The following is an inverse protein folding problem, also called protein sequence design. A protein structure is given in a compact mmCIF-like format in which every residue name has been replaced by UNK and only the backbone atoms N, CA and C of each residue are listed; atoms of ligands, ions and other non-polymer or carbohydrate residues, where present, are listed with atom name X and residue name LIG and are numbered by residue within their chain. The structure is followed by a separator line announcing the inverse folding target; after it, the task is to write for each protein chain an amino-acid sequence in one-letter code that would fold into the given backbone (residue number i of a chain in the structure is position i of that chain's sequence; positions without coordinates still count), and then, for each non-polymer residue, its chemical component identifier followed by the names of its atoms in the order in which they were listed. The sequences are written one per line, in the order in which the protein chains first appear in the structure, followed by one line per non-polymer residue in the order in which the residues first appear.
data_IF_723019249899
#
_entry.id   IF_723019249899
#
_cell.length_a   1.000
_cell.length_b   1.000
_cell.length_c   1.000
_cell.angle_alpha   90.00
_cell.angle_beta   90.00
_cell.angle_gamma   90.00
#
_symmetry.space_group_name_H-M   'P 1'
#
loop_
_entity.id
_entity.type
_entity.pdbx_description
1 polymer ?
#
# COMPACT_ATOMS: atom_id res chain seq x y z
N UNK A 1 -27.92 -40.61 10.12
CA UNK A 1 -27.63 -40.25 8.88
C UNK A 1 -27.53 -39.14 9.12
N UNK A 2 -26.19 -38.89 8.53
CA UNK A 2 -25.31 -37.47 8.48
C UNK A 2 -25.05 -36.57 7.09
N UNK A 3 -25.71 -35.98 6.56
CA UNK A 3 -26.06 -35.41 5.51
C UNK A 3 -24.62 -34.80 5.00
N UNK A 4 -23.88 -35.60 4.17
CA UNK A 4 -22.58 -35.12 3.66
C UNK A 4 -22.57 -33.86 2.85
N UNK A 5 -22.68 -32.49 3.34
CA UNK A 5 -22.92 -31.28 2.49
C UNK A 5 -21.58 -31.47 1.33
N UNK A 6 -22.01 -31.98 0.22
CA UNK A 6 -21.13 -31.62 -0.61
C UNK A 6 -20.82 -30.08 -1.23
N UNK A 7 -19.70 -29.82 -0.99
CA UNK A 7 -19.26 -28.24 -1.39
C UNK A 7 -19.45 -28.22 -3.06
N UNK A 8 -20.21 -27.17 -3.29
CA UNK A 8 -20.26 -27.07 -5.22
C UNK A 8 -19.38 -26.25 -5.16
N UNK A 9 -18.11 -27.12 -6.18
CA UNK A 9 -17.17 -26.66 -6.89
C UNK A 9 -17.54 -25.27 -7.93
N UNK A 10 -17.03 -24.05 -7.48
CA UNK A 10 -17.35 -22.89 -8.26
C UNK A 10 -16.39 -22.63 -9.22
N UNK A 11 -17.30 -22.65 -10.86
CA UNK A 11 -16.75 -22.60 -11.98
C UNK A 11 -15.89 -21.03 -12.07
N UNK A 12 -14.64 -20.44 -12.37
CA UNK A 12 -14.31 -19.13 -12.12
C UNK A 12 -13.44 -18.95 -12.97
N UNK A 13 -13.65 -17.48 -13.43
CA UNK A 13 -13.10 -16.79 -14.83
C UNK A 13 -12.22 -15.74 -13.76
N UNK A 14 -10.85 -15.33 -14.36
CA UNK A 14 -10.48 -14.49 -13.64
C UNK A 14 -9.96 -13.20 -14.28
N UNK A 15 -10.63 -11.76 -14.61
CA UNK A 15 -10.34 -11.00 -15.71
C UNK A 15 -9.17 -10.14 -15.34
N UNK A 16 -8.00 -10.09 -15.86
CA UNK A 16 -6.79 -9.21 -15.89
C UNK A 16 -5.82 -10.91 -15.34
N UNK A 17 -5.02 -11.34 -16.63
CA UNK A 17 -3.98 -12.32 -16.48
C UNK A 17 -2.09 -11.81 -16.35
N UNK A 18 -2.71 -10.54 -15.34
CA UNK A 18 -1.35 -9.41 -15.03
C UNK A 18 -0.68 -10.26 -13.71
N UNK A 19 0.06 -9.77 -13.12
CA UNK A 19 0.46 -10.20 -11.79
C UNK A 19 -0.43 -10.69 -10.71
N UNK A 20 -1.37 -9.70 -10.46
CA UNK A 20 -2.37 -9.76 -9.35
C UNK A 20 -3.85 -10.79 -9.61
N UNK A 21 -3.60 -10.86 -11.01
CA UNK A 21 -4.47 -12.32 -11.42
C UNK A 21 -3.71 -13.70 -11.15
N UNK A 22 -2.54 -13.60 -11.54
CA UNK A 22 -1.78 -14.38 -11.08
C UNK A 22 -1.15 -15.22 -9.86
N UNK A 23 -1.19 -14.04 -8.91
CA UNK A 23 -1.00 -14.37 -7.74
C UNK A 23 -2.58 -15.04 -6.80
N UNK A 24 -3.52 -14.58 -7.56
CA UNK A 24 -5.19 -15.06 -6.48
C UNK A 24 -4.89 -16.29 -7.62
N UNK A 25 -4.43 -16.80 -8.75
CA UNK A 25 -4.69 -18.09 -9.08
C UNK A 25 -4.20 -18.94 -8.14
N UNK A 26 -2.43 -18.67 -7.97
CA UNK A 26 -1.93 -19.63 -7.32
C UNK A 26 -2.43 -19.68 -5.80
N UNK A 27 -3.07 -18.55 -5.30
CA UNK A 27 -3.52 -18.92 -3.90
C UNK A 27 -4.75 -19.78 -3.56
N UNK A 28 -5.83 -19.44 -4.61
CA UNK A 28 -7.07 -20.36 -4.55
C UNK A 28 -6.37 -21.83 -4.80
N UNK A 29 -5.76 -22.47 -6.14
CA UNK A 29 -5.18 -23.50 -6.27
C UNK A 29 -4.31 -24.41 -5.04
N UNK A 30 -4.22 -23.45 -4.46
CA UNK A 30 -2.84 -23.69 -3.40
C UNK A 30 -3.83 -24.09 -1.96
N UNK A 31 -4.64 -23.13 -1.64
CA UNK A 31 -5.15 -22.89 -0.29
C UNK A 31 -7.04 -23.26 -0.45
N UNK A 32 -7.46 -23.01 -1.56
CA UNK A 32 -9.22 -23.24 -1.86
C UNK A 32 -9.12 -24.50 -2.58
N UNK A 33 -8.10 -25.37 -2.64
CA UNK A 33 -8.46 -26.67 -3.92
C UNK A 33 -9.68 -27.18 -2.98
N UNK A 34 -10.25 -27.73 -4.28
CA UNK A 34 -11.79 -28.20 -4.05
C UNK A 34 -13.02 -26.87 -3.91
N UNK A 35 -12.54 -25.94 -3.96
CA UNK A 35 -13.92 -24.70 -3.45
C UNK A 35 -14.24 -24.18 -4.73
N UNK A 36 -13.27 -23.87 -5.47
CA UNK A 36 -13.24 -23.06 -7.04
C UNK A 36 -12.48 -23.65 -7.49
N UNK A 37 -12.68 -23.80 -8.59
CA UNK A 37 -12.04 -24.29 -10.66
C UNK A 37 -11.70 -23.14 -10.97
N UNK A 38 -10.59 -22.65 -11.40
CA UNK A 38 -10.34 -21.72 -12.33
C UNK A 38 -10.05 -22.34 -13.57
N UNK A 39 -11.30 -21.68 -14.47
CA UNK A 39 -10.89 -22.04 -16.13
C UNK A 39 -10.38 -21.56 -17.07
N UNK A 40 -10.20 -20.24 -16.40
CA UNK A 40 -8.97 -19.61 -17.60
C UNK A 40 -8.91 -17.77 -16.93
N UNK A 41 -7.84 -17.43 -17.36
CA UNK A 41 -7.80 -15.95 -17.59
C UNK A 41 -8.48 -15.34 -18.43
N UNK A 42 -8.59 -13.90 -18.89
CA UNK A 42 -9.51 -12.50 -20.16
C UNK A 42 -8.73 -11.62 -19.96
N UNK A 43 -8.19 -11.22 -20.77
CA UNK A 43 -6.80 -10.11 -20.94
C UNK A 43 -6.66 -9.69 -22.04
N UNK A 44 -7.05 -8.40 -22.11
CA UNK A 44 -6.81 -7.71 -24.01
C UNK A 44 -5.42 -7.48 -24.10
N UNK A 45 -4.66 -7.67 -23.38
CA UNK A 45 -3.04 -7.79 -23.68
C UNK A 45 -2.73 -8.69 -24.52
N UNK A 46 -2.59 -8.30 -25.91
CA UNK A 46 -2.30 -9.15 -26.99
C UNK A 46 -0.74 -10.39 -26.49
N UNK A 47 0.15 -9.74 -25.82
CA UNK A 47 1.22 -10.60 -25.34
C UNK A 47 1.38 -11.23 -24.21
N UNK A 48 0.13 -11.11 -23.63
CA UNK A 48 -0.28 -12.54 -22.66
C UNK A 48 -1.45 -13.49 -23.59
N UNK A 49 -1.61 -14.00 -24.59
CA UNK A 49 -3.04 -14.71 -24.73
C UNK A 49 -2.12 -15.94 -25.10
N UNK A 50 -0.50 -15.77 -25.66
CA UNK A 50 0.26 -17.59 -25.20
C UNK A 50 0.86 -17.82 -23.75
N UNK A 51 0.41 -17.07 -22.87
CA UNK A 51 0.92 -17.38 -21.61
C UNK A 51 0.25 -18.70 -20.84
N UNK A 52 0.56 -19.04 -20.38
CA UNK A 52 0.44 -20.56 -19.72
C UNK A 52 1.40 -20.33 -18.06
N UNK A 53 0.37 -19.98 -17.14
CA UNK A 53 1.41 -19.84 -15.72
C UNK A 53 0.51 -20.87 -14.84
N UNK A 54 1.28 -22.04 -14.17
CA UNK A 54 0.40 -22.86 -13.41
C UNK A 54 -0.63 -23.96 -14.28
N UNK A 55 -0.83 -24.30 -15.39
CA UNK A 55 -1.39 -24.33 -16.12
C UNK A 55 -2.67 -23.63 -16.23
N UNK A 56 -2.89 -22.91 -16.08
CA UNK A 56 -4.55 -21.88 -16.44
C UNK A 56 -3.62 -20.63 -17.62
N UNK A 57 -4.37 -21.22 -18.76
CA UNK A 57 -4.15 -19.85 -20.07
C UNK A 57 -5.33 -19.28 -19.52
N UNK A 58 -4.66 -17.83 -20.51
CA UNK A 58 -5.70 -16.70 -21.50
C UNK A 58 -6.78 -17.46 -22.49
N UNK A 59 -7.98 -17.88 -22.20
CA UNK A 59 -8.56 -17.90 -23.04
C UNK A 59 -9.97 -17.46 -23.82
N UNK A 60 -9.46 -15.93 -23.68
CA UNK A 60 -10.22 -15.04 -24.51
C UNK A 60 -9.65 -13.27 -23.61
N UNK A 61 -10.62 -12.89 -24.45
CA UNK A 61 -10.37 -11.10 -24.04
C UNK A 61 -11.67 -10.79 -22.98
N UNK A 62 -11.69 -9.66 -22.76
CA UNK A 62 -13.02 -9.34 -21.88
C UNK A 62 -13.87 -8.82 -23.15
N UNK A 63 -13.76 -8.98 -24.04
CA UNK A 63 -15.10 -9.05 -24.78
C UNK A 63 -15.64 -10.24 -25.00
N UNK A 64 -15.12 -11.84 -24.72
CA UNK A 64 -15.37 -13.25 -24.72
C UNK A 64 -15.93 -13.01 -23.47
N UNK A 65 -15.73 -12.64 -22.62
CA UNK A 65 -16.72 -12.83 -21.34
C UNK A 65 -18.69 -13.88 -21.25
N UNK A 66 -18.95 -12.80 -22.45
CA UNK A 66 -20.22 -13.15 -22.00
C UNK A 66 -20.56 -14.67 -22.81
N UNK A 67 -19.82 -14.92 -23.93
CA UNK A 67 -19.76 -16.01 -24.44
C UNK A 67 -19.28 -17.52 -23.78
N UNK A 68 -18.49 -17.27 -22.69
CA UNK A 68 -17.42 -18.18 -22.00
C UNK A 68 -18.35 -18.11 -20.34
N UNK A 69 -19.51 -17.47 -20.32
CA UNK A 69 -20.22 -17.52 -19.36
C UNK A 69 -21.35 -18.61 -20.15
N UNK A 70 -21.78 -18.36 -20.88
CA UNK A 70 -22.94 -18.97 -21.27
C UNK A 70 -22.46 -20.65 -21.85
N UNK A 71 -21.09 -20.69 -21.96
CA UNK A 71 -20.26 -21.91 -22.29
C UNK A 71 -19.67 -22.76 -21.41
N UNK A 72 -19.21 -22.35 -20.32
CA UNK A 72 -18.39 -22.97 -19.35
C UNK A 72 -19.55 -22.92 -18.11
N UNK A 73 -20.64 -22.54 -18.00
CA UNK A 73 -20.92 -23.03 -16.71
C UNK A 73 -20.72 -21.76 -15.71
N UNK A 74 -20.39 -20.11 -15.86
CA UNK A 74 -19.20 -19.79 -14.87
C UNK A 74 -20.07 -19.22 -13.29
N UNK A 75 -19.91 -19.75 -12.55
CA UNK A 75 -20.65 -19.36 -11.06
C UNK A 75 -19.71 -18.17 -10.41
N UNK A 76 -18.54 -17.72 -10.80
CA UNK A 76 -17.39 -16.93 -9.96
C UNK A 76 -17.06 -16.08 -10.94
N UNK A 77 -16.77 -14.91 -11.39
CA UNK A 77 -15.89 -13.60 -12.15
C UNK A 77 -15.23 -13.00 -11.03
N UNK A 78 -13.84 -13.06 -10.95
CA UNK A 78 -13.00 -12.58 -9.80
C UNK A 78 -11.99 -11.40 -11.06
N UNK A 79 -12.59 -10.30 -10.46
CA UNK A 79 -11.63 -8.76 -11.76
C UNK A 79 -10.55 -8.52 -10.64
N UNK A 80 -9.24 -9.16 -11.21
CA UNK A 80 -8.15 -8.35 -11.09
C UNK A 80 -7.77 -7.26 -11.83
N UNK A 81 -8.30 -6.75 -12.84
CA UNK A 81 -7.26 -5.36 -13.09
C UNK A 81 -7.72 -4.29 -12.55
N UNK A 82 -6.45 -3.82 -11.88
CA UNK A 82 -6.63 -2.54 -10.79
C UNK A 82 -6.92 -1.25 -11.38
N UNK A 83 -6.45 -1.10 -12.32
CA UNK A 83 -7.34 0.08 -13.16
C UNK A 83 -7.82 0.11 -13.94
N UNK A 84 -8.83 -0.57 -14.33
CA UNK A 84 -10.44 -0.94 -15.17
C UNK A 84 -10.94 0.65 -14.94
N UNK A 85 -11.11 1.35 -15.99
CA UNK A 85 -12.10 2.02 -16.35
C UNK A 85 -13.45 2.02 -15.96
N UNK A 86 -14.14 3.11 -15.80
CA UNK A 86 -15.69 3.00 -15.55
C UNK A 86 -16.77 2.41 -16.25
N UNK A 87 -16.59 2.68 -17.14
CA UNK A 87 -16.93 2.68 -18.64
C UNK A 87 -17.53 0.99 -18.78
N UNK A 88 -15.94 0.10 -18.42
CA UNK A 88 -15.67 -1.09 -18.98
C UNK A 88 -16.52 -1.91 -17.64
N UNK A 89 -15.87 -1.47 -16.40
CA UNK A 89 -16.12 -1.86 -14.97
C UNK A 89 -17.98 -2.41 -15.05
N UNK A 90 -18.45 -1.47 -15.62
CA UNK A 90 -20.04 -0.96 -15.30
C UNK A 90 -20.89 -2.02 -16.27
N UNK A 91 -19.86 -2.08 -17.50
CA UNK A 91 -20.23 -3.36 -18.49
C UNK A 91 -20.51 -4.79 -17.93
N UNK A 92 -19.07 -5.00 -17.56
CA UNK A 92 -19.14 -6.02 -16.73
C UNK A 92 -20.03 -6.42 -15.71
N UNK A 93 -20.09 -5.68 -14.66
CA UNK A 93 -21.11 -5.83 -13.84
C UNK A 93 -22.57 -6.01 -14.43
N UNK A 94 -22.81 -5.42 -15.39
CA UNK A 94 -24.30 -5.62 -15.86
C UNK A 94 -24.63 -6.98 -16.33
N UNK A 95 -23.35 -7.51 -17.45
CA UNK A 95 -23.37 -9.03 -18.05
C UNK A 95 -23.31 -9.76 -16.87
N UNK A 96 -22.62 -9.44 -15.48
CA UNK A 96 -22.75 -10.63 -14.50
C UNK A 96 -24.14 -10.62 -13.88
N UNK A 97 -24.76 -9.78 -13.75
CA UNK A 97 -26.04 -9.68 -12.76
C UNK A 97 -27.05 -9.98 -13.99
N UNK A 98 -27.11 -9.95 -15.45
CA UNK A 98 -27.91 -10.29 -15.96
C UNK A 98 -28.19 -12.20 -15.83
N UNK A 99 -26.95 -12.33 -16.02
CA UNK A 99 -26.83 -14.20 -15.92
C UNK A 99 -26.84 -14.42 -14.54
N UNK A 100 -26.74 -13.73 -13.57
CA UNK A 100 -26.75 -14.55 -12.01
C UNK A 100 -25.63 -14.67 -11.45
N UNK A 101 -24.75 -14.57 -12.40
CA UNK A 101 -22.88 -14.66 -11.45
C UNK A 101 -22.54 -13.65 -10.54
N UNK A 102 -21.79 -14.44 -9.65
CA UNK A 102 -21.00 -13.65 -8.42
C UNK A 102 -19.48 -12.64 -8.95
N UNK A 103 -19.92 -11.82 -8.98
CA UNK A 103 -19.08 -10.46 -9.53
C UNK A 103 -18.57 -10.23 -8.20
N UNK A 104 -16.70 -10.85 -7.74
CA UNK A 104 -15.83 -10.49 -7.08
C UNK A 104 -14.82 -9.59 -7.59
N UNK A 105 -14.41 -8.35 -7.01
CA UNK A 105 -13.84 -7.51 -7.13
C UNK A 105 -12.39 -7.47 -6.24
N UNK A 106 -11.09 -7.54 -6.36
CA UNK A 106 -10.06 -7.22 -5.84
C UNK A 106 -10.60 -5.96 -5.31
N UNK A 107 -10.25 -5.47 -4.25
CA UNK A 107 -9.73 -3.81 -4.34
C UNK A 107 -8.44 -3.63 -4.62
N UNK A 108 -8.12 -2.27 -4.83
CA UNK A 108 -7.03 -2.19 -5.47
C UNK A 108 -6.23 -1.82 -4.20
N UNK A 109 -4.76 -2.12 -3.48
CA UNK A 109 -4.23 -1.72 -2.61
C UNK A 109 -4.60 -0.45 -1.48
N UNK A 110 -4.90 0.57 -2.14
CA UNK A 110 -5.57 1.34 -2.17
C UNK A 110 -7.46 1.84 -1.58
N UNK A 111 -8.23 0.63 -2.38
CA UNK A 111 -9.41 0.38 -1.77
C UNK A 111 -9.08 -0.79 -0.20
N UNK A 112 -8.51 -1.49 0.00
CA UNK A 112 -8.30 -2.15 1.29
C UNK A 112 -7.76 -1.14 2.48
N UNK A 113 -7.52 -0.28 1.95
CA UNK A 113 -7.39 1.21 2.78
C UNK A 113 -8.68 1.63 3.17
N UNK A 114 -9.66 2.34 2.80
CA UNK A 114 -10.82 2.36 2.57
C UNK A 114 -11.92 2.26 3.50
N UNK A 115 -12.35 1.35 3.61
CA UNK A 115 -12.77 0.64 3.24
C UNK A 115 -13.17 -0.79 4.78
N UNK A 116 -13.67 -0.77 5.85
CA UNK A 116 -14.26 -1.53 6.69
C UNK A 116 -15.05 -2.62 6.65
N UNK A 117 -14.79 -3.01 5.46
CA UNK A 117 -16.50 -3.94 4.94
C UNK A 117 -15.41 -5.56 4.85
N UNK A 118 -16.82 -6.67 5.01
CA UNK A 118 -15.47 -7.60 5.22
C UNK A 118 -16.07 -8.66 3.58
N UNK A 119 -15.19 -8.62 3.26
CA UNK A 119 -15.09 -9.03 1.77
C UNK A 119 -13.89 -10.25 1.66
N UNK A 120 -14.18 -10.97 2.21
CA UNK A 120 -13.39 -12.54 2.37
C UNK A 120 -11.97 -12.09 3.19
N UNK A 121 -11.99 -13.19 4.55
CA UNK A 121 -10.73 -13.28 5.25
C UNK A 121 -9.39 -13.20 4.34
N UNK A 122 -9.04 -11.97 3.71
CA UNK A 122 -7.32 -12.03 2.91
C UNK A 122 -6.79 -11.22 3.24
N UNK A 123 -6.32 -11.11 4.97
CA UNK A 123 -6.04 -10.74 5.56
C UNK A 123 -4.35 -10.97 6.17
N UNK A 124 -4.04 -11.95 5.03
CA UNK A 124 -2.79 -12.34 4.94
C UNK A 124 -2.09 -12.77 3.29
N UNK A 125 -1.92 -11.63 3.08
CA UNK A 125 -1.54 -11.15 1.83
C UNK A 125 0.23 -10.77 2.14
N UNK A 126 1.02 -11.23 2.72
CA UNK A 126 2.33 -10.68 2.55
C UNK A 126 2.91 -9.51 1.27
N UNK A 127 3.08 -8.31 1.41
CA UNK A 127 3.10 -7.64 0.13
C UNK A 127 4.55 -7.57 -0.39
N UNK A 128 4.86 -8.47 -0.27
CA UNK A 128 6.28 -9.36 -0.59
C UNK A 128 6.05 -10.25 -1.69
N UNK A 129 5.01 -10.60 -2.06
CA UNK A 129 4.80 -11.59 -2.90
C UNK A 129 4.47 -11.02 -4.34
N UNK A 130 4.29 -9.95 -4.53
CA UNK A 130 4.13 -8.99 -5.42
C UNK A 130 5.26 -8.40 -6.26
N UNK A 131 6.18 -8.90 -5.63
CA UNK A 131 7.11 -8.07 -6.30
C UNK A 131 8.32 -9.51 -6.77
N UNK A 132 8.36 -9.28 -8.23
CA UNK A 132 9.88 -10.25 -8.45
C UNK A 132 10.96 -10.32 -7.97
N UNK A 133 11.72 -9.54 -7.23
CA UNK A 133 12.71 -9.80 -6.21
C UNK A 133 12.82 -10.67 -5.07
N UNK A 134 13.90 -11.02 -4.80
CA UNK A 134 14.49 -11.43 -3.74
C UNK A 134 14.58 -10.14 -2.39
N UNK A 135 13.53 -10.44 -1.63
CA UNK A 135 13.87 -8.97 -0.65
C UNK A 135 15.58 -8.78 -0.16
N UNK A 136 16.18 -7.97 -0.45
CA UNK A 136 16.81 -7.12 0.06
C UNK A 136 16.69 -7.83 2.04
N UNK A 137 17.85 -8.31 2.15
CA UNK A 137 18.08 -8.96 3.83
C UNK A 137 18.79 -7.74 4.29
N UNK A 138 18.10 -7.34 4.79
CA UNK A 138 18.56 -5.70 5.78
C UNK A 138 19.36 -6.18 7.26
N UNK A 139 20.23 -6.02 7.56
CA UNK A 139 21.30 -6.47 8.53
C UNK A 139 20.79 -5.54 9.93
N UNK A 140 19.71 -6.94 10.00
CA UNK A 140 18.54 -6.67 11.24
C UNK A 140 19.40 -6.36 12.14
N UNK A 141 20.51 -6.74 12.39
CA UNK A 141 21.16 -6.61 13.60
C UNK A 141 21.94 -5.21 13.91
N UNK A 142 22.43 -4.81 12.87
CA UNK A 142 22.72 -3.11 13.15
C UNK A 142 21.72 -2.26 12.98
N UNK A 143 20.10 -2.48 12.46
CA UNK A 143 18.83 -1.58 12.72
C UNK A 143 18.92 -2.04 14.18
N UNK A 144 18.78 -3.05 14.49
CA UNK A 144 18.52 -3.13 16.16
C UNK A 144 19.06 -2.13 16.83
N UNK A 145 20.42 -2.40 16.87
CA UNK A 145 21.61 -1.32 17.76
C UNK A 145 21.47 0.05 16.95
N UNK A 146 20.71 0.31 16.01
CA UNK A 146 20.49 1.71 15.71
C UNK A 146 19.05 2.24 16.65
N UNK A 147 18.14 1.55 16.76
CA UNK A 147 17.06 1.56 17.21
C UNK A 147 16.45 1.20 18.56
N UNK A 148 16.77 0.13 19.30
CA UNK A 148 16.85 -0.01 20.21
C UNK A 148 16.97 0.83 21.50
N UNK A 149 16.42 1.22 22.55
CA UNK A 149 16.27 2.23 23.24
C UNK A 149 16.37 3.54 23.14
N UNK A 150 15.98 3.79 22.01
CA UNK A 150 16.36 5.35 20.77
C UNK A 150 14.73 6.20 20.91
N UNK A 151 14.49 6.89 21.17
CA UNK A 151 14.08 7.90 20.67
C UNK A 151 13.94 8.37 19.22
N UNK A 152 12.29 7.43 18.20
CA UNK A 152 12.56 7.45 17.10
C UNK A 152 10.90 8.56 16.84
N UNK A 153 11.10 9.83 16.02
CA UNK A 153 10.25 10.46 15.18
C UNK A 153 9.45 9.96 14.01
N UNK A 154 8.23 9.84 13.63
CA UNK A 154 7.21 9.17 11.74
C UNK A 154 6.58 10.59 12.23
N UNK A 155 7.26 11.49 10.75
CA UNK A 155 6.51 11.77 10.77
C UNK A 155 5.13 11.35 9.01
N UNK A 156 4.11 11.84 9.16
CA UNK A 156 2.96 11.24 7.99
C UNK A 156 2.54 9.70 8.72
N UNK A 157 3.09 9.44 10.33
CA UNK A 157 2.91 8.21 10.93
C UNK A 157 1.36 7.39 10.84
N UNK A 158 0.28 8.33 10.36
CA UNK A 158 -0.85 7.37 10.03
C UNK A 158 -1.25 7.31 8.45
N UNK A 159 0.00 7.73 7.72
CA UNK A 159 -0.15 7.60 6.05
C UNK A 159 -0.11 6.06 5.50
N UNK A 160 0.04 5.38 4.66
CA UNK A 160 0.63 4.39 4.31
C UNK A 160 1.67 3.85 4.19
N UNK A 161 2.99 5.04 3.98
CA UNK A 161 4.23 4.56 4.27
C UNK A 161 4.57 4.52 6.00
N UNK A 162 3.96 5.39 6.40
CA UNK A 162 4.06 5.87 7.73
C UNK A 162 3.79 4.97 8.66
N UNK A 163 2.64 4.53 8.22
CA UNK A 163 2.06 3.61 9.35
C UNK A 163 3.08 1.97 9.27
N UNK A 164 3.16 1.41 8.04
CA UNK A 164 4.10 0.44 8.06
C UNK A 164 5.47 1.07 8.39
N UNK A 165 6.36 1.90 9.11
CA UNK A 165 7.28 2.45 8.92
C UNK A 165 7.29 2.19 10.49
N UNK A 166 5.90 2.46 11.20
CA UNK A 166 6.20 2.10 12.45
C UNK A 166 5.73 0.83 13.38
N UNK A 167 4.97 0.06 12.17
CA UNK A 167 5.13 -1.38 12.26
C UNK A 167 6.21 -1.93 12.39
N UNK A 168 7.09 -1.66 11.44
CA UNK A 168 8.51 -2.25 11.25
C UNK A 168 9.54 -1.83 12.07
N UNK A 169 9.07 -0.64 12.66
CA UNK A 169 10.35 -0.18 13.51
C UNK A 169 10.33 -0.36 15.13
N UNK A 170 8.70 -0.31 15.30
CA UNK A 170 8.54 -1.10 17.27
C UNK A 170 9.21 -1.96 16.67
N UNK A 171 9.04 -3.38 16.04
CA UNK A 171 10.15 -5.10 16.48
C UNK A 171 11.18 -4.39 16.87
N UNK A 172 12.26 -3.42 16.87
CA UNK A 172 13.23 -2.99 17.61
C UNK A 172 12.86 -2.06 18.82
N UNK A 173 12.18 -2.14 19.22
CA UNK A 173 11.82 -1.88 20.59
C UNK A 173 12.67 -0.91 21.07
N UNK A 174 12.24 0.71 19.92
CA UNK A 174 12.68 1.25 20.65
C UNK A 174 12.27 2.24 22.02
N UNK A 175 12.91 3.07 22.70
CA UNK A 175 12.55 3.54 24.12
C UNK A 175 11.04 4.34 23.88
N UNK A 176 11.05 5.31 22.99
CA UNK A 176 9.97 5.70 22.45
C UNK A 176 9.42 5.96 20.83
N UNK A 177 8.63 5.82 20.06
CA UNK A 177 7.97 5.89 18.76
C UNK A 177 7.03 7.16 18.55
N UNK A 178 7.46 8.31 17.98
CA UNK A 178 6.65 9.59 18.19
C UNK A 178 5.87 9.52 16.94
N UNK A 179 4.69 9.65 16.78
CA UNK A 179 3.63 9.26 15.69
C UNK A 179 3.19 11.07 15.30
N UNK A 180 4.10 11.38 14.39
CA UNK A 180 3.68 12.88 14.12
C UNK A 180 2.69 12.68 12.55
N UNK A 181 1.47 13.40 12.88
CA UNK A 181 1.10 13.79 11.49
C UNK A 181 -0.44 14.47 11.80
N UNK A 182 -0.76 15.26 10.81
CA UNK A 182 -1.84 16.12 10.84
C UNK A 182 -3.39 15.54 10.46
N UNK A 183 -3.59 14.65 10.81
CA UNK A 183 -4.69 14.00 10.27
C UNK A 183 -5.15 13.36 12.05
N UNK A 184 -5.92 13.30 12.71
CA UNK A 184 -6.35 12.90 14.09
C UNK A 184 -6.75 11.16 14.08
N UNK A 185 -7.71 11.32 13.35
CA UNK A 185 -8.15 9.60 12.87
C UNK A 185 -6.84 8.78 12.38
N UNK A 186 -6.31 9.18 11.89
CA UNK A 186 -5.13 8.57 11.07
C UNK A 186 -4.09 8.16 11.79
N UNK A 187 -3.86 9.04 12.81
CA UNK A 187 -2.97 9.26 14.32
C UNK A 187 -3.73 8.61 15.11
N UNK A 188 -4.64 8.31 15.22
CA UNK A 188 -5.72 7.75 16.64
C UNK A 188 -5.35 6.36 16.29
N UNK A 189 -5.94 5.83 14.45
CA UNK A 189 -5.80 4.17 14.37
C UNK A 189 -4.75 3.86 13.95
N UNK A 190 -3.45 4.53 14.25
CA UNK A 190 -2.48 3.94 14.06
C UNK A 190 -1.63 3.20 15.37
N UNK A 191 -2.18 4.24 16.32
CA UNK A 191 -1.43 4.51 17.80
C UNK A 191 -2.25 3.20 18.38
N UNK A 192 -3.69 3.01 18.43
CA UNK A 192 -4.40 1.88 18.62
C UNK A 192 -4.26 0.49 18.56
N UNK A 193 -3.92 0.68 17.04
CA UNK A 193 -3.15 -0.77 16.26
C UNK A 193 -1.76 -1.25 17.20
N UNK A 194 -0.20 0.02 17.53
CA UNK A 194 0.40 -0.47 17.88
C UNK A 194 0.80 -0.58 19.55
N UNK A 195 -0.45 -0.22 20.10
CA UNK A 195 -0.77 -0.25 22.07
C UNK A 195 -0.59 -1.47 21.74
N UNK A 196 -0.98 -2.24 21.43
CA UNK A 196 -1.11 -3.87 21.92
C UNK A 196 0.10 -4.56 21.62
N UNK A 197 1.08 -4.40 20.71
CA UNK A 197 2.39 -4.04 20.34
C UNK A 197 3.45 -3.84 20.90
N UNK A 198 3.28 -2.63 21.70
CA UNK A 198 4.08 -1.99 21.76
C UNK A 198 5.22 -2.33 22.90
N UNK A 199 4.56 -3.28 24.08
CA UNK A 199 5.84 -3.99 24.92
C UNK A 199 6.37 -2.76 25.50
N UNK A 200 7.37 -2.31 25.97
CA UNK A 200 7.77 -1.07 26.67
C UNK A 200 8.11 -0.19 25.85
N UNK A 201 7.92 -0.21 24.74
CA UNK A 201 7.96 1.47 23.70
C UNK A 201 7.07 2.57 24.39
N UNK A 202 7.18 3.53 24.66
CA UNK A 202 6.13 4.37 24.33
C UNK A 202 5.63 5.08 22.89
N UNK A 203 4.39 4.41 22.89
CA UNK A 203 3.97 5.66 21.64
C UNK A 203 3.51 6.99 22.25
N UNK A 204 3.97 8.02 21.45
CA UNK A 204 3.40 9.53 21.80
C UNK A 204 3.07 9.82 20.13
N UNK A 205 1.51 10.08 20.22
CA UNK A 205 1.17 10.44 19.34
C UNK A 205 0.86 12.18 18.87
N UNK A 206 1.35 12.62 18.08
CA UNK A 206 0.84 14.22 17.79
C UNK A 206 0.62 14.78 16.67
N UNK A 207 -0.35 15.41 16.92
CA UNK A 207 -1.10 16.01 15.55
C UNK A 207 -0.44 17.78 15.54
N UNK A 208 0.29 17.17 13.97
CA UNK A 208 0.90 18.73 13.62
C UNK A 208 1.20 18.58 12.62
N UNK A 209 1.06 19.60 11.82
CA UNK A 209 1.41 20.14 10.33
C UNK A 209 2.65 20.26 10.27
N UNK A 210 3.67 19.49 9.45
CA UNK A 210 5.40 19.99 9.02
C UNK A 210 5.29 20.85 8.65
N UNK A 211 4.10 21.67 7.70
CA UNK A 211 4.68 23.12 7.17
C UNK A 211 4.66 24.38 8.23
N UNK A 212 4.36 24.09 9.51
CA UNK A 212 4.60 24.86 10.79
C UNK A 212 6.07 24.78 11.54
N UNK A 213 6.86 25.34 11.12
CA UNK A 213 8.03 25.52 11.38
C UNK A 213 8.37 26.18 12.65
N UNK A 214 7.89 26.63 13.29
CA UNK A 214 7.90 27.15 14.75
C UNK A 214 7.59 25.53 15.47
N UNK A 215 6.52 24.65 15.58
CA UNK A 215 5.71 23.85 15.82
C UNK A 215 6.95 22.59 15.87
N UNK A 216 7.80 22.23 14.63
CA UNK A 216 8.29 21.28 14.36
C UNK A 216 9.62 21.39 15.07
N UNK A 217 10.24 22.51 15.39
CA UNK A 217 11.55 23.24 16.32
C UNK A 217 10.94 22.54 17.81
N UNK A 218 9.54 22.52 17.98
CA UNK A 218 9.65 22.70 19.42
C UNK A 218 9.39 21.56 19.92
N UNK A 219 8.58 20.51 19.08
CA UNK A 219 8.57 19.08 18.69
C UNK A 219 10.22 18.25 18.34
N UNK A 220 10.77 19.02 18.36
CA UNK A 220 12.07 18.51 17.78
C UNK A 220 13.03 18.04 18.77
N UNK A 221 12.90 19.45 19.90
CA UNK A 221 13.48 19.98 21.38
C UNK A 221 13.26 19.27 21.90
N UNK A 222 11.49 19.62 22.13
CA UNK A 222 11.43 18.50 23.53
C UNK A 222 11.59 17.16 23.67
N UNK A 223 11.90 16.27 22.40
CA UNK A 223 11.20 14.94 22.04
C UNK A 223 12.97 14.63 22.06
N UNK A 224 13.66 15.53 21.34
CA UNK A 224 15.31 14.79 20.98
C UNK A 224 15.19 13.56 20.55
N UNK A 225 15.04 13.46 19.62
CA UNK A 225 14.62 12.06 18.87
C UNK A 225 15.98 11.75 18.54
N UNK A 226 16.39 9.95 18.12
CA UNK A 226 17.73 10.26 17.82
C UNK A 226 17.60 9.72 16.62
N UNK A 227 16.41 9.11 15.70
CA UNK A 227 16.18 9.36 14.50
C UNK A 227 14.72 9.90 13.67
N UNK A 228 14.78 10.40 12.63
CA UNK A 228 13.93 10.83 12.02
C UNK A 228 13.35 10.22 10.72
N UNK A 229 11.92 9.88 10.49
CA UNK A 229 11.44 8.88 9.33
C UNK A 229 10.77 9.63 8.90
N UNK A 230 11.35 10.60 7.78
CA UNK A 230 10.54 11.48 7.03
C UNK A 230 9.30 10.75 5.95
N UNK A 231 7.97 10.75 6.39
CA UNK A 231 6.90 10.03 5.45
C UNK A 231 5.97 11.09 4.78
N UNK A 232 6.03 12.04 5.76
CA UNK A 232 4.77 13.67 5.28
C UNK A 232 5.14 14.08 4.00
N UNK A 233 4.52 13.38 3.26
CA UNK A 233 3.96 14.28 1.71
C UNK A 233 2.60 13.98 0.86
N UNK A 234 2.51 14.39 0.45
CA UNK A 234 1.33 14.46 -1.01
C UNK A 234 1.99 13.60 -2.05
N UNK A 235 1.32 12.85 -2.29
CA UNK A 235 1.67 11.68 -3.12
C UNK A 235 0.88 11.77 -4.71
N UNK A 236 -0.51 12.23 -4.81
CA UNK A 236 -1.26 11.85 -5.89
C UNK A 236 -0.91 13.29 -7.00
N UNK A 237 -0.71 12.75 -8.21
CA UNK A 237 -0.19 13.79 -9.14
C UNK A 237 -1.22 14.63 -9.71
N UNK A 238 -2.60 13.74 -10.06
CA UNK A 238 -3.25 14.65 -10.80
C UNK A 238 -3.89 15.79 -9.57
N UNK A 239 -3.80 15.19 -8.73
CA UNK A 239 -4.24 15.99 -7.68
C UNK A 239 -3.11 17.72 -7.40
N UNK A 240 -1.97 16.68 -7.22
CA UNK A 240 -1.21 18.29 -7.24
C UNK A 240 -0.27 18.98 -8.15
N UNK A 241 -0.87 18.38 -9.69
CA UNK A 241 -0.79 19.22 -10.85
C UNK A 241 -1.65 19.73 -10.49
N UNK A 242 -3.08 19.95 -10.54
CA UNK A 242 -3.59 20.69 -10.02
C UNK A 242 -3.65 21.43 -8.89
N UNK A 243 -2.80 21.57 -7.83
CA UNK A 243 -2.78 22.07 -6.84
C UNK A 243 -1.18 22.07 -6.21
N UNK A 244 -0.46 23.05 -7.35
CA UNK A 244 1.03 22.83 -7.00
C UNK A 244 1.44 23.68 -5.82
N UNK A 245 0.98 24.75 -5.84
CA UNK A 245 1.49 25.74 -4.48
C UNK A 245 1.01 24.50 -3.01
N UNK A 246 0.37 23.56 -3.08
CA UNK A 246 0.16 22.54 -2.02
C UNK A 246 0.96 21.52 -2.14
N UNK A 247 1.41 20.76 -3.32
CA UNK A 247 2.56 20.17 -3.60
C UNK A 247 4.16 20.55 -3.04
N UNK A 248 4.22 22.03 -3.52
CA UNK A 248 5.47 22.76 -2.86
C UNK A 248 5.30 23.07 -1.40
N UNK A 249 4.37 23.08 -0.59
CA UNK A 249 4.59 23.98 0.40
C UNK A 249 5.05 22.41 0.85
N UNK A 250 3.69 21.61 1.14
CA UNK A 250 3.45 20.39 2.15
C UNK A 250 5.25 19.66 1.65
N UNK A 251 4.82 19.39 0.91
CA UNK A 251 6.62 18.37 0.35
C UNK A 251 7.68 19.20 0.23
N UNK A 252 8.33 20.71 0.18
CA UNK A 252 9.49 20.69 0.03
C UNK A 252 9.53 21.95 1.31
N UNK A 253 8.70 22.37 1.63
CA UNK A 253 8.75 23.75 2.85
C UNK A 253 8.60 22.28 4.06
N UNK A 254 7.90 22.09 4.25
CA UNK A 254 7.61 20.69 5.11
C UNK A 254 8.73 20.25 5.40
N UNK A 255 9.24 19.44 3.97
CA UNK A 255 10.63 18.58 4.37
C UNK A 255 11.50 19.56 4.70
N UNK A 256 11.85 20.66 4.29
CA UNK A 256 12.93 21.81 5.16
C UNK A 256 13.01 22.20 6.86
N UNK A 257 11.29 22.36 6.91
CA UNK A 257 10.85 22.71 8.65
C UNK A 257 11.72 21.34 9.37
N UNK A 258 11.27 20.10 8.88
CA UNK A 258 11.89 19.08 10.11
C UNK A 258 13.33 19.00 9.65
N UNK A 259 13.96 18.86 8.53
CA UNK A 259 14.85 18.41 8.16
C UNK A 259 15.94 20.03 8.60
N UNK A 260 15.55 21.04 8.94
CA UNK A 260 16.09 21.92 9.52
C UNK A 260 16.35 21.91 11.37
N UNK A 261 15.09 21.53 11.41
CA UNK A 261 14.81 21.35 12.99
C UNK A 261 15.74 19.96 13.92
N UNK A 262 16.15 19.01 12.50
CA UNK A 262 17.00 17.88 12.58
C UNK A 262 18.27 18.48 13.04
N UNK A 263 19.10 18.92 11.73
CA UNK A 263 20.40 19.49 11.81
C UNK A 263 20.53 20.47 13.33
N UNK A 264 19.41 21.20 13.44
CA UNK A 264 19.71 22.62 14.66
C UNK A 264 19.44 21.89 15.91
N UNK A 265 19.09 20.53 16.21
CA UNK A 265 18.85 19.79 17.30
C UNK A 265 19.95 18.59 17.50
N UNK A 266 20.70 18.61 16.37
CA UNK A 266 21.49 17.31 16.45
C UNK A 266 21.03 15.55 16.36
N UNK A 267 19.99 15.57 15.50
CA UNK A 267 19.64 14.49 15.08
C UNK A 267 20.46 13.31 14.38
N UNK A 268 20.86 12.42 14.75
CA UNK A 268 22.22 11.45 14.42
C UNK A 268 21.52 11.06 13.16
N UNK A 269 20.52 10.81 12.94
CA UNK A 269 20.01 9.84 11.34
C UNK A 269 18.25 10.74 10.80
N UNK A 270 18.23 10.88 9.92
CA UNK A 270 17.16 11.58 9.40
C UNK A 270 17.38 10.56 7.91
N UNK A 271 16.33 9.98 7.57
CA UNK A 271 15.70 9.17 6.70
C UNK A 271 14.24 10.05 5.93
N UNK A 272 14.50 10.43 4.73
CA UNK A 272 13.51 10.69 3.81
C UNK A 272 12.67 9.34 2.87
N UNK A 273 11.90 9.53 3.00
CA UNK A 273 11.17 8.50 1.76
C UNK A 273 10.77 9.23 0.42
N UNK A 274 11.59 8.93 -0.57
CA UNK A 274 11.82 9.22 -2.05
C UNK A 274 10.86 8.41 -2.84
N UNK A 275 10.92 8.60 -4.07
CA UNK A 275 10.23 8.02 -5.11
C UNK A 275 10.71 8.09 -6.17
N UNK A 276 10.93 6.91 -7.25
CA UNK A 276 10.86 7.52 -8.65
C UNK A 276 10.58 8.05 -9.49
N UNK A 277 9.80 9.49 -9.05
CA UNK A 277 9.33 10.12 -9.80
C UNK A 277 9.90 11.20 -9.70
N UNK A 278 11.43 11.27 -8.44
CA UNK A 278 12.35 12.59 -8.37
C UNK A 278 13.46 12.14 -9.77
N UNK A 279 13.79 10.69 -10.17
CA UNK A 279 15.02 10.53 -11.34
C UNK A 279 14.81 11.70 -12.35
N UNK A 280 13.79 11.63 -13.12
CA UNK A 280 12.85 12.68 -14.36
C UNK A 280 11.93 12.88 -14.36
N UNK A 281 11.53 14.18 -13.28
CA UNK A 281 10.05 15.02 -12.91
C UNK A 281 9.56 15.10 -14.28
N UNK A 282 8.90 14.53 -14.84
CA UNK A 282 8.09 15.15 -16.05
C UNK A 282 6.48 16.11 -15.65
N UNK A 283 6.54 16.81 -14.04
CA UNK A 283 5.35 17.62 -13.78
C UNK A 283 5.76 17.95 -12.38
N UNK A 284 4.92 18.62 -11.91
CA UNK A 284 4.96 19.44 -10.19
C UNK A 284 5.14 18.38 -9.29
N UNK A 285 4.89 17.49 -9.31
CA UNK A 285 4.69 16.10 -8.48
C UNK A 285 6.27 15.94 -7.99
N UNK A 286 6.65 15.02 -9.10
CA UNK A 286 7.74 15.07 -9.56
C UNK A 286 8.97 16.01 -8.61
N UNK A 287 8.92 17.23 -9.69
CA UNK A 287 9.45 17.86 -8.81
C UNK A 287 9.78 18.57 -7.51
N UNK A 288 8.28 18.25 -6.80
CA UNK A 288 8.73 19.05 -5.52
C UNK A 288 9.33 17.85 -4.85
N UNK A 289 9.42 16.18 -5.12
CA UNK A 289 9.93 15.46 -4.54
C UNK A 289 11.86 15.31 -4.99
N UNK A 290 11.77 15.59 -6.34
CA UNK A 290 13.43 16.48 -6.18
C UNK A 290 14.13 17.65 -5.65
N UNK A 291 12.98 18.41 -5.36
CA UNK A 291 13.56 19.38 -4.37
C UNK A 291 13.69 18.82 -2.91
N UNK A 292 12.65 18.10 -2.48
CA UNK A 292 12.69 17.35 -1.33
C UNK A 292 14.38 16.94 -1.16
N UNK A 293 14.55 15.93 -1.97
CA UNK A 293 16.04 15.90 -2.20
C UNK A 293 17.41 16.66 -1.44
N UNK A 294 16.80 17.54 -2.61
CA UNK A 294 17.97 18.52 -2.77
C UNK A 294 17.80 19.31 -1.11
N UNK A 295 16.71 19.93 -0.65
CA UNK A 295 16.64 20.22 0.78
C UNK A 295 17.25 19.41 1.60
N UNK A 296 17.37 18.12 1.52
CA UNK A 296 17.79 16.97 2.44
C UNK A 296 19.50 16.74 1.80
N UNK A 297 19.69 17.14 1.14
CA UNK A 297 21.63 17.23 0.81
C UNK A 297 21.83 18.36 1.19
N UNK A 298 21.54 19.63 1.49
CA UNK A 298 21.68 20.88 1.98
C UNK A 298 22.28 21.10 3.21
N UNK A 299 21.86 19.66 3.90
CA UNK A 299 21.80 19.81 5.32
C UNK A 299 22.49 18.32 6.26
N UNK A 300 23.04 17.42 4.61
CA UNK A 300 23.86 16.12 4.67
C UNK A 300 25.51 16.35 4.77
#
# INVERSE_FOLDING_TARGET
MEQTNFQQVKNTLILGAGDTGHIIAKKIMKEQEGTFRILGFLDDAQEKQDISLAGVSVIGTLADLQRLIELYDIDLVIVAITNMGRVAFTRIESLCKLADIELRRIPCIEDLLLKNEPLIDLADIPTQSLLNREPVQLNDADIKRQLHQQTVLITGAGGSIGSEMCRQLLKYEPKSLILLGHGENSIYLIEQELREKAGNTTLVPIIADIKNRQQMHEIVEEYAPNAIYHAAAHKHVTLMEANPHEAINNNVIGTRNISEAADRFGVQSFVMISSDKAVNPTGVMGASKRMCEMVIQEFA
#
